data_IF_699436500677
#
_entry.id   IF_699436500677
#
_cell.length_a   1.000
_cell.length_b   1.000
_cell.length_c   1.000
_cell.angle_alpha   90.00
_cell.angle_beta   90.00
_cell.angle_gamma   90.00
#
_symmetry.space_group_name_H-M   'P 1'
#
loop_
_entity.id
_entity.type
_entity.pdbx_description
1 polymer ?
#
# COMPACT_ATOMS: atom_id res chain seq x y z
N UNK A 1 6.23 0.11 -14.58
CA UNK A 1 4.85 -0.11 -14.00
C UNK A 1 4.99 0.87 -12.81
N UNK A 2 3.81 1.16 -12.57
CA UNK A 2 4.22 2.84 -11.54
C UNK A 2 3.92 2.24 -10.18
N UNK A 3 4.56 2.15 -8.91
CA UNK A 3 4.53 1.27 -8.06
C UNK A 3 3.39 1.92 -7.60
N UNK A 4 2.50 0.95 -7.34
CA UNK A 4 0.95 0.87 -6.78
C UNK A 4 1.07 -0.53 -5.40
N UNK A 5 1.61 0.05 -4.16
CA UNK A 5 1.19 -1.33 -3.26
C UNK A 5 -0.40 -1.36 -2.28
N UNK A 6 -1.42 -1.60 -3.30
CA UNK A 6 -2.12 -1.75 -2.68
C UNK A 6 -2.28 -3.82 -3.21
N UNK A 7 -2.03 -4.69 -1.81
CA UNK A 7 -2.61 -5.59 -1.70
C UNK A 7 -3.34 -6.19 -1.00
N UNK A 8 -4.83 -6.98 -1.39
CA UNK A 8 -5.60 -8.06 -0.72
C UNK A 8 -5.41 -8.47 -1.43
N UNK A 9 -4.76 -9.85 -0.18
CA UNK A 9 -4.96 -10.91 -0.75
C UNK A 9 -6.27 -11.89 0.10
N UNK A 10 -7.42 -12.37 -0.62
CA UNK A 10 -7.85 -13.38 0.10
C UNK A 10 -7.73 -14.85 -0.45
N UNK A 11 -7.53 -15.62 0.22
CA UNK A 11 -7.75 -17.09 0.10
C UNK A 11 -8.80 -17.51 0.55
N UNK A 12 -9.70 -18.36 -0.35
CA UNK A 12 -10.98 -19.53 -0.12
C UNK A 12 -9.98 -20.44 -0.19
N UNK A 13 -10.56 -21.67 1.15
CA UNK A 13 -10.46 -22.82 0.42
C UNK A 13 -11.31 -24.04 0.72
N UNK A 14 -11.45 -24.40 -0.92
CA UNK A 14 -12.35 -25.37 -1.35
C UNK A 14 -12.46 -25.87 -2.57
N UNK A 15 -12.23 -27.33 -3.06
CA UNK A 15 -12.00 -28.15 -4.03
C UNK A 15 -13.02 -28.51 -4.27
N UNK A 16 -13.49 -28.18 -6.34
CA UNK A 16 -14.77 -28.08 -6.50
C UNK A 16 -13.68 -28.83 -8.06
N UNK A 17 -14.30 -29.83 -8.67
CA UNK A 17 -14.54 -30.70 -9.31
C UNK A 17 -15.24 -29.87 -10.75
N UNK A 18 -14.67 -29.87 -11.71
CA UNK A 18 -15.33 -29.66 -13.34
C UNK A 18 -16.70 -29.45 -13.58
N UNK A 19 -16.80 -28.14 -14.58
CA UNK A 19 -17.97 -27.91 -15.18
C UNK A 19 -17.69 -26.53 -16.17
N UNK A 20 -18.39 -26.32 -17.69
CA UNK A 20 -18.05 -25.54 -18.17
C UNK A 20 -17.66 -23.97 -18.36
N UNK A 21 -17.07 -23.34 -19.34
CA UNK A 21 -17.03 -22.08 -18.90
C UNK A 21 -17.72 -21.03 -18.77
N UNK A 22 -18.11 -20.21 -18.08
CA UNK A 22 -19.10 -19.03 -18.50
C UNK A 22 -18.54 -17.59 -17.19
N UNK A 23 -18.63 -16.27 -17.26
CA UNK A 23 -17.86 -15.46 -17.65
C UNK A 23 -17.60 -14.95 -16.27
N UNK A 24 -16.45 -14.37 -15.62
CA UNK A 24 -16.00 -13.47 -14.52
C UNK A 24 -16.47 -13.16 -13.90
N UNK A 25 -17.20 -13.48 -13.18
CA UNK A 25 -17.62 -12.86 -11.57
C UNK A 25 -18.72 -13.93 -10.73
N UNK A 26 -17.46 -14.81 -10.60
CA UNK A 26 -18.40 -15.87 -9.13
C UNK A 26 -17.09 -16.12 -8.45
N UNK A 27 -17.00 -15.60 -6.80
CA UNK A 27 -16.51 -16.14 -5.97
C UNK A 27 -17.24 -17.57 -5.35
N UNK A 28 -16.88 -18.63 -5.68
CA UNK A 28 -16.65 -20.04 -4.89
C UNK A 28 -16.62 -20.00 -3.74
N UNK A 29 -17.78 -19.64 -2.71
CA UNK A 29 -17.39 -19.84 -1.26
C UNK A 29 -17.43 -21.18 -1.05
N UNK A 30 -17.14 -22.18 -0.51
CA UNK A 30 -16.56 -23.10 0.38
C UNK A 30 -17.54 -23.23 1.64
N UNK A 31 -18.55 -23.91 1.52
CA UNK A 31 -19.13 -24.49 2.78
C UNK A 31 -18.31 -25.04 4.20
N UNK A 32 -18.33 -24.34 5.38
CA UNK A 32 -18.13 -25.51 6.13
C UNK A 32 -19.20 -26.20 7.06
N UNK A 33 -19.00 -26.93 8.02
CA UNK A 33 -19.85 -27.82 8.67
C UNK A 33 -21.01 -26.78 9.46
N UNK A 34 -20.88 -25.90 9.89
CA UNK A 34 -21.97 -24.55 10.26
C UNK A 34 -22.05 -23.43 9.47
N UNK A 35 -21.79 -23.26 7.94
CA UNK A 35 -22.10 -22.53 7.27
C UNK A 35 -21.68 -21.10 7.28
N UNK A 36 -20.64 -20.42 8.25
CA UNK A 36 -20.17 -19.60 8.30
C UNK A 36 -19.08 -19.59 7.33
N UNK A 37 -19.27 -18.48 6.82
CA UNK A 37 -17.62 -18.08 5.30
C UNK A 37 -16.54 -17.35 6.08
N UNK A 38 -15.02 -18.43 5.79
CA UNK A 38 -13.89 -18.01 6.79
C UNK A 38 -13.35 -17.68 5.45
N UNK A 39 -12.18 -16.54 5.28
CA UNK A 39 -11.32 -16.43 4.70
C UNK A 39 -10.31 -15.68 5.28
N UNK A 40 -8.69 -16.27 5.06
CA UNK A 40 -7.93 -15.00 5.68
C UNK A 40 -6.78 -14.09 4.76
N UNK A 41 -6.31 -13.55 5.15
CA UNK A 41 -6.06 -12.22 4.74
C UNK A 41 -4.73 -11.89 5.77
N UNK A 42 -3.64 -11.52 4.52
CA UNK A 42 -2.64 -10.29 5.14
C UNK A 42 -2.63 -8.79 3.93
N UNK A 43 -2.69 -7.75 4.79
CA UNK A 43 -2.74 -6.81 3.99
C UNK A 43 -1.76 -5.52 4.86
N UNK A 44 -1.04 -4.93 3.54
CA UNK A 44 0.44 -4.57 4.01
C UNK A 44 0.16 -3.21 2.98
N UNK A 45 0.73 -2.00 3.96
CA UNK A 45 0.32 -0.15 3.20
C UNK A 45 2.03 0.06 3.51
N UNK A 46 2.85 0.43 2.52
CA UNK A 46 3.78 1.03 2.67
C UNK A 46 3.76 2.75 2.26
N UNK A 47 4.57 3.15 3.27
CA UNK A 47 4.49 4.41 2.67
C UNK A 47 5.87 4.91 2.16
N UNK A 48 6.39 5.24 1.26
CA UNK A 48 7.44 5.24 0.60
C UNK A 48 8.70 6.70 0.96
N UNK A 49 7.71 7.48 1.68
CA UNK A 49 7.94 9.22 2.11
C UNK A 49 8.68 8.82 3.28
N UNK A 50 8.11 8.15 4.29
CA UNK A 50 7.75 7.68 5.37
C UNK A 50 8.73 6.20 6.01
N UNK A 51 8.68 5.71 4.82
CA UNK A 51 9.78 3.69 5.02
C UNK A 51 8.64 3.42 5.82
N UNK A 52 8.08 3.55 6.64
CA UNK A 52 6.91 2.79 7.01
C UNK A 52 5.92 1.99 7.06
N UNK A 53 6.06 0.75 6.73
CA UNK A 53 5.32 -0.29 6.58
C UNK A 53 4.08 -0.66 7.59
N UNK A 54 2.60 -0.59 7.43
CA UNK A 54 1.97 -0.93 8.47
C UNK A 54 0.69 -2.21 7.70
N UNK A 55 0.69 -3.68 8.42
CA UNK A 55 0.56 -4.44 8.53
C UNK A 55 -0.55 -5.46 9.25
N UNK A 56 -2.17 -5.80 8.84
CA UNK A 56 -2.76 -6.19 9.47
C UNK A 56 -2.93 -7.93 8.76
N UNK A 57 -3.55 -8.85 9.87
CA UNK A 57 -3.29 -10.14 9.35
C UNK A 57 -4.51 -10.79 9.88
N UNK A 58 -5.53 -11.70 9.50
CA UNK A 58 -6.62 -12.26 9.27
C UNK A 58 -6.55 -13.71 9.36
N UNK A 59 -5.92 -13.86 10.08
CA UNK A 59 -5.77 -15.70 9.97
C UNK A 59 -4.36 -16.09 9.43
N UNK A 60 -3.58 -14.94 8.75
CA UNK A 60 -2.85 -15.74 7.65
C UNK A 60 -1.27 -15.73 8.24
N UNK A 61 -0.39 -16.45 7.66
CA UNK A 61 1.02 -16.31 7.81
C UNK A 61 1.34 -15.22 7.59
N UNK A 62 2.84 -14.87 8.17
CA UNK A 62 3.75 -14.25 8.72
C UNK A 62 4.31 -13.60 7.66
N UNK A 63 4.44 -12.49 7.00
CA UNK A 63 5.49 -12.38 5.88
C UNK A 63 6.54 -12.66 6.26
N UNK A 64 7.48 -12.72 5.08
CA UNK A 64 9.19 -11.99 5.46
C UNK A 64 9.84 -10.97 4.97
N UNK A 65 10.81 -10.59 4.98
CA UNK A 65 11.45 -9.94 5.06
C UNK A 65 12.90 -9.75 4.49
N UNK A 66 13.15 -9.48 3.68
CA UNK A 66 15.20 -9.34 3.63
C UNK A 66 15.32 -7.76 3.49
N UNK A 67 16.22 -7.35 4.78
CA UNK A 67 16.57 -6.65 5.28
C UNK A 67 17.89 -6.20 4.08
N UNK A 68 18.84 -4.75 3.52
CA UNK A 68 19.80 -4.91 2.97
C UNK A 68 20.47 -4.88 4.18
N UNK A 69 21.70 -5.52 4.59
CA UNK A 69 22.54 -5.32 5.53
C UNK A 69 23.94 -4.43 4.74
N UNK A 70 24.35 -3.35 6.00
CA UNK A 70 25.63 -2.45 5.49
C UNK A 70 26.63 -3.60 5.00
N UNK A 71 27.27 -3.08 3.69
CA UNK A 71 28.83 -4.00 3.18
C UNK A 71 29.68 -4.59 4.04
N UNK A 72 29.82 -5.43 4.30
CA UNK A 72 31.07 -6.09 4.79
C UNK A 72 32.44 -5.91 4.64
N UNK A 73 33.13 -5.81 5.28
CA UNK A 73 34.83 -5.24 5.41
C UNK A 73 34.94 -6.40 4.22
N UNK A 74 34.53 -7.50 4.27
CA UNK A 74 35.45 -8.51 3.18
C UNK A 74 34.43 -8.00 1.96
N UNK A 75 35.13 -7.40 0.81
CA UNK A 75 35.00 -7.19 -0.57
C UNK A 75 33.86 -7.85 -1.41
N UNK A 76 32.87 -8.44 -1.01
CA UNK A 76 31.88 -9.32 -1.44
C UNK A 76 30.87 -8.00 -2.26
N UNK A 77 30.67 -7.30 -3.15
CA UNK A 77 30.37 -6.88 -3.38
C UNK A 77 28.81 -6.81 -3.84
N UNK A 78 28.23 -7.73 -3.49
CA UNK A 78 26.55 -8.35 -3.27
C UNK A 78 25.93 -7.60 -2.24
N UNK A 79 24.51 -7.02 -2.50
CA UNK A 79 24.14 -6.51 -1.19
C UNK A 79 23.57 -7.64 -0.21
N UNK A 80 24.50 -7.99 0.97
CA UNK A 80 24.11 -8.87 1.42
C UNK A 80 22.88 -8.45 2.31
N UNK A 81 21.78 -9.33 2.94
CA UNK A 81 20.30 -9.32 3.31
C UNK A 81 20.42 -9.90 4.17
N UNK A 82 19.89 -9.53 5.41
CA UNK A 82 19.32 -10.57 6.42
C UNK A 82 17.67 -10.90 6.05
N UNK A 83 17.04 -12.02 6.24
CA UNK A 83 16.04 -12.39 5.97
C UNK A 83 15.30 -12.57 7.29
N UNK A 84 14.27 -12.42 7.85
CA UNK A 84 13.48 -12.89 8.89
C UNK A 84 11.93 -12.38 8.89
N UNK A 85 11.01 -13.31 9.71
CA UNK A 85 9.33 -13.34 9.40
C UNK A 85 9.05 -11.96 10.15
N UNK A 86 7.93 -10.97 9.72
CA UNK A 86 7.69 -10.00 10.56
C UNK A 86 6.60 -10.51 12.03
N UNK A 87 7.39 -10.22 13.18
CA UNK A 87 6.73 -10.59 14.26
C UNK A 87 5.50 -9.68 14.36
N UNK A 88 4.31 -10.16 14.10
CA UNK A 88 2.88 -9.19 14.32
C UNK A 88 2.16 -10.38 14.91
N UNK A 89 0.79 -9.42 15.13
CA UNK A 89 -0.33 -10.50 15.65
C UNK A 89 -1.60 -10.39 14.62
N UNK A 90 -1.65 -11.71 14.87
CA UNK A 90 -2.82 -12.55 14.24
C UNK A 90 -4.08 -12.77 14.21
N UNK A 91 -5.03 -12.21 14.05
CA UNK A 91 -6.23 -12.25 13.98
C UNK A 91 -7.06 -13.22 13.70
N UNK A 92 -8.12 -13.33 14.25
CA UNK A 92 -9.12 -14.52 13.14
C UNK A 92 -9.20 -14.50 11.94
N UNK A 93 -9.55 -15.35 11.56
CA UNK A 93 -9.76 -15.45 9.97
C UNK A 93 -11.27 -14.42 10.07
N UNK A 94 -11.33 -13.63 8.75
CA UNK A 94 -12.56 -13.21 8.61
C UNK A 94 -14.03 -14.09 8.12
N UNK A 95 -14.59 -12.97 9.11
CA UNK A 95 -16.04 -13.86 8.90
C UNK A 95 -16.47 -14.46 9.93
N UNK A 96 -15.52 -14.74 10.83
CA UNK A 96 -15.68 -15.66 12.64
C UNK A 96 -16.18 -14.58 13.68
N UNK A 97 -16.75 -13.43 13.01
CA UNK A 97 -16.72 -12.31 14.20
C UNK A 97 -15.36 -12.10 14.93
N UNK A 98 -15.26 -11.16 15.94
CA UNK A 98 -14.66 -10.61 16.70
C UNK A 98 -14.15 -9.15 16.69
N UNK A 99 -13.10 -8.90 17.80
CA UNK A 99 -12.28 -7.61 18.24
C UNK A 99 -11.54 -6.94 16.55
N UNK A 100 -11.42 -5.59 16.33
CA UNK A 100 -10.31 -4.92 15.22
C UNK A 100 -9.30 -5.66 15.46
N UNK A 101 -8.80 -5.84 13.77
CA UNK A 101 -7.70 -6.29 13.87
C UNK A 101 -6.38 -5.47 14.13
N UNK A 102 -5.54 -5.87 14.36
CA UNK A 102 -4.49 -5.18 15.24
C UNK A 102 -3.53 -4.97 14.11
N UNK A 103 -2.79 -3.83 14.45
CA UNK A 103 -1.94 -3.01 13.15
C UNK A 103 -0.86 -2.83 13.53
N UNK A 104 0.59 -3.69 12.94
CA UNK A 104 1.56 -3.91 13.43
C UNK A 104 2.61 -2.74 12.39
N UNK A 105 3.51 -2.00 12.67
CA UNK A 105 4.35 -1.13 11.48
C UNK A 105 5.59 -1.66 11.98
N UNK A 106 6.24 -1.56 10.86
CA UNK A 106 7.77 -1.66 11.01
C UNK A 106 8.27 -0.31 9.83
N UNK A 107 9.43 0.09 10.30
CA UNK A 107 10.43 1.02 9.34
C UNK A 107 11.44 0.11 8.03
N UNK A 108 10.80 0.01 7.12
CA UNK A 108 11.58 -0.59 6.22
C UNK A 108 12.73 0.13 5.40
N UNK A 109 13.72 -0.65 5.28
CA UNK A 109 15.20 0.22 4.82
C UNK A 109 14.81 -0.17 2.90
N UNK A 110 15.66 1.54 2.32
CA UNK A 110 15.38 1.26 1.04
C UNK A 110 16.13 0.36 0.55
N UNK A 111 15.46 -1.09 -0.58
CA UNK A 111 16.21 -2.01 -1.34
C UNK A 111 15.45 -3.70 -0.64
N UNK A 112 14.70 -3.23 0.53
CA UNK A 112 14.29 -3.85 1.35
C UNK A 112 13.32 -4.95 0.05
N UNK A 113 13.34 -6.36 0.54
CA UNK A 113 12.25 -7.52 0.02
C UNK A 113 11.23 -7.92 0.72
N UNK A 114 9.86 -7.25 0.41
CA UNK A 114 8.88 -7.63 1.22
C UNK A 114 7.77 -9.39 0.73
N UNK A 115 8.37 -10.89 1.03
CA UNK A 115 7.00 -11.68 0.95
C UNK A 115 6.42 -12.02 1.08
N UNK A 116 5.00 -12.08 1.04
CA UNK A 116 3.73 -11.71 1.11
C UNK A 116 3.10 -13.35 -0.06
N UNK A 117 2.53 -14.58 0.75
CA UNK A 117 2.58 -16.07 0.26
C UNK A 117 1.94 -16.27 0.92
N UNK A 118 0.57 -17.40 0.30
CA UNK A 118 -0.08 -18.30 1.16
C UNK A 118 0.65 -19.68 1.94
N UNK A 119 -0.24 -20.01 3.06
CA UNK A 119 0.24 -21.18 3.52
C UNK A 119 0.07 -22.74 2.69
N UNK A 120 -0.24 -22.56 1.27
CA UNK A 120 0.11 -23.70 0.56
C UNK A 120 1.56 -24.16 0.28
N UNK A 121 2.43 -22.37 0.08
CA UNK A 121 4.06 -22.29 -0.16
C UNK A 121 4.74 -23.13 0.84
N UNK A 122 4.13 -22.94 2.05
CA UNK A 122 5.42 -23.32 3.13
C UNK A 122 3.93 -25.09 4.11
N UNK A 123 2.99 -25.22 3.46
CA UNK A 123 2.22 -26.58 3.95
C UNK A 123 2.78 -27.67 3.39
N UNK A 124 3.66 -28.01 3.19
CA UNK A 124 3.68 -29.61 2.57
C UNK A 124 3.61 -30.77 3.66
N UNK A 125 2.95 -32.06 2.97
CA UNK A 125 2.36 -33.60 3.95
C UNK A 125 3.64 -34.33 4.38
N UNK A 126 4.14 -33.61 3.91
CA UNK A 126 5.57 -34.34 4.04
C UNK A 126 6.92 -33.86 4.52
N UNK A 127 7.15 -32.32 4.70
CA UNK A 127 7.71 -31.75 5.45
C UNK A 127 7.89 -30.87 6.62
N UNK A 128 8.94 -30.93 7.39
CA UNK A 128 8.84 -29.91 8.56
C UNK A 128 9.06 -28.29 8.29
N UNK A 129 7.80 -27.87 8.62
CA UNK A 129 7.41 -26.29 8.19
C UNK A 129 8.39 -25.48 8.66
N UNK A 130 9.38 -25.86 9.58
CA UNK A 130 10.68 -24.98 10.29
C UNK A 130 11.65 -25.18 9.21
N UNK A 131 11.55 -26.21 8.55
CA UNK A 131 12.83 -26.71 7.61
C UNK A 131 12.53 -25.26 6.37
N UNK A 132 11.27 -25.59 5.77
CA UNK A 132 10.87 -24.55 4.68
C UNK A 132 10.77 -23.42 4.90
N UNK A 133 10.81 -22.96 6.37
CA UNK A 133 10.51 -21.53 6.69
C UNK A 133 12.23 -20.74 6.40
N UNK A 134 13.12 -21.88 6.96
CA UNK A 134 14.17 -21.32 6.93
C UNK A 134 14.85 -20.85 5.63
N UNK A 135 14.39 -22.50 4.51
CA UNK A 135 15.04 -22.34 3.28
C UNK A 135 13.98 -20.97 2.62
N UNK A 136 12.81 -20.93 2.95
CA UNK A 136 12.46 -19.31 2.36
C UNK A 136 13.40 -18.12 2.83
N UNK A 137 13.44 -18.25 4.22
CA UNK A 137 14.50 -16.83 4.49
C UNK A 137 16.18 -16.99 3.58
N UNK A 138 16.60 -18.09 3.71
CA UNK A 138 17.84 -17.80 3.04
C UNK A 138 17.72 -17.99 1.40
N UNK A 139 16.76 -18.33 0.51
CA UNK A 139 16.86 -18.06 -0.78
C UNK A 139 16.12 -16.56 -0.94
N UNK A 140 15.12 -15.86 -0.04
CA UNK A 140 15.25 -14.39 -0.11
C UNK A 140 16.13 -13.97 0.32
N UNK A 141 17.09 -14.08 1.41
CA UNK A 141 18.27 -13.14 1.78
C UNK A 141 18.96 -13.05 0.67
N UNK A 142 19.42 -14.49 0.10
CA UNK A 142 20.33 -14.53 -1.46
C UNK A 142 19.83 -14.06 -2.76
N UNK A 143 18.15 -13.48 -2.33
CA UNK A 143 18.06 -12.87 -4.16
C UNK A 143 18.48 -11.94 -4.42
N UNK A 144 18.63 -11.75 -6.07
CA UNK A 144 18.95 -10.87 -6.44
C UNK A 144 18.29 -10.31 -8.11
N UNK A 145 18.51 -9.30 -8.30
CA UNK A 145 17.39 -8.96 -9.47
C UNK A 145 16.13 -8.27 -9.44
N UNK A 146 15.48 -8.07 -10.50
CA UNK A 146 13.77 -7.78 -10.15
C UNK A 146 12.98 -8.43 -9.44
N UNK A 147 11.87 -7.95 -8.69
CA UNK A 147 10.66 -8.77 -8.20
C UNK A 147 10.04 -9.72 -8.60
N UNK A 148 10.22 -9.89 -9.69
CA UNK A 148 9.48 -11.23 -10.56
C UNK A 148 11.12 -12.42 -11.21
N UNK A 149 12.35 -11.50 -11.05
CA UNK A 149 13.34 -13.17 -11.08
C UNK A 149 13.29 -13.55 -9.40
N UNK A 150 13.04 -12.66 -8.51
CA UNK A 150 13.18 -13.05 -6.88
C UNK A 150 12.05 -13.80 -7.00
N UNK A 151 10.62 -13.76 -7.00
CA UNK A 151 9.34 -14.39 -7.41
C UNK A 151 9.78 -15.98 -8.33
N UNK A 152 10.35 -16.23 -9.25
CA UNK A 152 10.95 -17.41 -9.68
C UNK A 152 11.85 -18.43 -9.10
N UNK A 153 12.90 -17.62 -8.29
CA UNK A 153 13.72 -18.18 -7.66
C UNK A 153 12.98 -18.55 -6.39
N UNK A 154 12.40 -18.18 -5.70
CA UNK A 154 11.27 -18.12 -4.28
C UNK A 154 10.96 -19.36 -4.92
N UNK A 155 10.05 -19.21 -5.99
CA UNK A 155 9.14 -20.62 -6.34
C UNK A 155 10.05 -21.81 -6.91
N UNK A 156 11.07 -21.69 -7.47
CA UNK A 156 11.58 -22.56 -7.91
C UNK A 156 12.54 -23.51 -6.46
N UNK A 157 12.74 -23.03 -5.71
CA UNK A 157 13.48 -23.71 -4.07
C UNK A 157 12.61 -23.97 -3.62
N UNK A 158 11.15 -23.10 -3.35
CA UNK A 158 10.29 -23.91 -2.47
C UNK A 158 9.07 -24.56 -3.19
N UNK A 159 8.94 -25.28 -4.20
CA UNK A 159 8.39 -26.14 -4.95
C UNK A 159 8.99 -27.28 -5.75
N UNK A 160 9.14 -28.43 -4.60
CA UNK A 160 9.62 -29.45 -5.13
C UNK A 160 8.66 -30.33 -5.39
N UNK A 161 7.89 -30.18 -6.29
CA UNK A 161 6.61 -31.14 -7.00
C UNK A 161 5.25 -30.29 -6.76
N UNK A 162 4.44 -31.52 -6.57
CA UNK A 162 2.76 -30.74 -7.06
C UNK A 162 2.56 -30.19 -5.51
N UNK A 163 2.01 -29.42 -5.31
CA UNK A 163 1.81 -28.32 -3.95
C UNK A 163 0.75 -28.70 -3.19
N UNK A 164 0.25 -29.59 -1.59
CA UNK A 164 -1.15 -29.96 -1.53
C UNK A 164 -2.29 -29.20 -1.62
N UNK A 165 -1.60 -27.63 -1.86
CA UNK A 165 -2.63 -26.61 -1.82
C UNK A 165 -2.01 -25.38 -2.73
N UNK A 166 -3.23 -24.05 -3.03
CA UNK A 166 -2.91 -23.40 -3.46
C UNK A 166 -2.13 -22.07 -3.41
N UNK A 167 -0.94 -22.25 -3.94
CA UNK A 167 0.02 -21.89 -3.79
C UNK A 167 0.30 -19.88 -4.89
N UNK A 168 0.58 -19.01 -3.67
CA UNK A 168 0.67 -17.44 -4.25
C UNK A 168 1.68 -17.07 -3.56
N UNK A 169 2.54 -16.29 -4.47
CA UNK A 169 3.47 -15.54 -3.99
C UNK A 169 3.62 -14.00 -4.45
N UNK A 170 3.58 -12.90 -3.68
CA UNK A 170 4.18 -11.66 -4.20
C UNK A 170 5.20 -11.34 -3.52
N UNK A 171 6.42 -10.69 -4.11
CA UNK A 171 7.22 -9.99 -3.73
C UNK A 171 7.20 -8.59 -3.99
N UNK A 172 7.42 -7.96 -3.05
CA UNK A 172 7.78 -6.02 -3.40
C UNK A 172 8.94 -5.54 -2.65
N UNK A 173 9.48 -5.06 -4.09
CA UNK A 173 10.76 -4.01 -3.13
C UNK A 173 10.90 -2.43 -3.10
N UNK A 174 11.00 -2.41 -1.24
CA UNK A 174 11.03 -0.39 -1.10
C UNK A 174 11.81 0.22 -1.58
N UNK A 175 11.29 0.89 -2.44
CA UNK A 175 11.86 2.48 -2.37
C UNK A 175 11.46 3.41 -1.67
N UNK A 176 12.81 3.63 -1.20
CA UNK A 176 12.20 5.33 -0.76
C UNK A 176 12.27 6.46 -1.86
N UNK A 177 11.56 7.45 -1.71
CA UNK A 177 11.42 8.88 -2.43
C UNK A 177 12.64 10.13 -2.14
N UNK A 178 13.65 10.07 -2.60
CA UNK A 178 14.92 10.72 -2.53
C UNK A 178 14.25 12.48 -2.01
N UNK A 179 14.42 13.38 -1.25
CA UNK A 179 13.99 14.35 -0.85
C UNK A 179 13.24 15.64 -1.71
N UNK A 180 14.29 15.81 -2.84
CA UNK A 180 13.67 16.08 -4.09
C UNK A 180 12.61 16.21 -4.50
N UNK A 181 11.85 14.93 -4.50
CA UNK A 181 10.44 14.12 -5.03
C UNK A 181 9.66 14.53 -4.15
N UNK A 182 9.63 15.22 -3.15
CA UNK A 182 8.52 15.58 -1.90
C UNK A 182 8.58 16.58 -1.52
N UNK A 183 7.77 17.59 -1.64
CA UNK A 183 7.50 19.33 -0.46
C UNK A 183 6.12 19.02 0.03
N UNK A 184 6.17 19.49 1.36
CA UNK A 184 5.29 19.39 2.46
C UNK A 184 5.47 20.93 2.42
N UNK A 185 4.13 21.15 3.19
CA UNK A 185 3.58 22.64 3.66
C UNK A 185 3.11 22.09 4.89
N UNK A 186 3.38 22.80 6.17
CA UNK A 186 2.18 22.81 7.32
C UNK A 186 1.67 24.01 6.85
N UNK A 187 -0.02 23.87 7.18
CA UNK A 187 -0.71 24.58 7.60
C UNK A 187 -1.86 25.44 8.20
N UNK A 188 -1.43 26.77 8.81
CA UNK A 188 -2.77 26.97 9.46
C UNK A 188 -4.16 26.86 9.11
N UNK A 189 -5.22 26.81 10.27
CA UNK A 189 -6.55 26.82 10.16
C UNK A 189 -7.41 28.01 9.46
N UNK A 190 -6.44 28.52 8.87
CA UNK A 190 -6.98 30.22 8.24
C UNK A 190 -7.45 29.95 6.59
N UNK A 191 -8.41 30.37 6.20
CA UNK A 191 -8.76 30.19 4.80
C UNK A 191 -7.81 31.01 3.74
N UNK A 192 -6.90 32.21 4.63
CA UNK A 192 -5.82 33.09 3.77
C UNK A 192 -4.90 31.84 3.63
N UNK A 193 -4.79 31.17 4.55
CA UNK A 193 -3.35 29.83 3.98
C UNK A 193 -3.63 29.29 2.73
N UNK A 194 -5.01 29.26 2.16
CA UNK A 194 -5.27 28.66 0.72
C UNK A 194 -4.37 29.41 -0.73
N UNK A 195 -4.26 30.62 -0.59
CA UNK A 195 -3.40 31.56 -1.51
C UNK A 195 -1.77 30.96 -1.59
N UNK A 196 -1.67 30.51 -0.15
CA UNK A 196 0.02 30.39 0.28
C UNK A 196 0.41 28.68 -0.21
N UNK A 197 -1.01 28.07 -0.19
CA UNK A 197 -0.53 26.43 -0.45
C UNK A 197 -0.73 26.48 -2.27
N UNK A 198 -1.29 27.49 -2.89
CA UNK A 198 -1.17 26.86 -4.39
C UNK A 198 -0.28 27.71 -5.03
N UNK A 199 0.34 28.72 -4.38
CA UNK A 199 1.49 29.27 -4.64
C UNK A 199 2.44 28.15 -4.13
N UNK A 200 2.94 28.25 -3.02
CA UNK A 200 3.80 26.72 -2.74
C UNK A 200 3.98 25.71 -3.46
N UNK A 201 2.63 25.35 -4.32
CA UNK A 201 2.52 23.91 -5.48
C UNK A 201 2.85 24.47 -6.29
N UNK A 202 2.64 25.74 -7.15
CA UNK A 202 3.01 26.18 -8.50
C UNK A 202 4.94 26.23 -8.26
N UNK A 203 5.54 26.74 -7.13
CA UNK A 203 6.54 27.10 -7.00
C UNK A 203 7.44 25.86 -7.51
N UNK A 204 7.02 24.85 -6.09
CA UNK A 204 7.19 23.13 -6.38
C UNK A 204 7.23 22.73 -7.46
N UNK A 205 5.98 22.74 -8.10
CA UNK A 205 6.03 22.67 -9.59
C UNK A 205 6.90 22.80 -10.37
N UNK A 206 6.69 24.26 -10.79
CA UNK A 206 8.57 24.80 -11.49
C UNK A 206 9.76 24.45 -11.19
N UNK A 207 9.94 23.80 -9.46
CA UNK A 207 11.56 23.61 -9.57
C UNK A 207 11.71 21.71 -9.95
N UNK A 208 10.47 21.27 -10.44
CA UNK A 208 10.19 20.00 -10.88
C UNK A 208 10.48 20.24 -12.24
N UNK A 209 10.32 20.91 -12.75
CA UNK A 209 10.48 21.09 -14.65
C UNK A 209 8.35 20.73 -14.80
N UNK A 210 7.35 21.24 -13.77
CA UNK A 210 5.92 20.16 -14.29
C UNK A 210 4.85 21.78 -14.11
N UNK A 211 6.19 22.61 -14.96
CA UNK A 211 5.15 24.40 -15.08
C UNK A 211 3.83 23.86 -15.43
N UNK A 212 3.69 23.15 -16.41
CA UNK A 212 2.27 22.60 -17.21
C UNK A 212 1.21 22.45 -16.16
N UNK A 213 2.08 21.30 -15.25
CA UNK A 213 0.23 20.89 -14.19
C UNK A 213 0.09 22.15 -13.82
N UNK A 214 0.94 22.78 -13.51
CA UNK A 214 0.59 24.50 -12.25
C UNK A 214 -0.99 24.63 -12.24
N UNK A 215 -1.57 24.97 -13.38
CA UNK A 215 -2.96 25.32 -13.29
C UNK A 215 -3.85 24.48 -12.54
N UNK A 216 -4.39 23.49 -13.07
CA UNK A 216 -4.78 22.04 -12.33
C UNK A 216 -4.13 21.63 -11.15
N UNK A 217 -3.32 21.49 -11.14
CA UNK A 217 -2.65 21.69 -9.69
C UNK A 217 -3.23 22.31 -8.64
N UNK A 218 -3.03 23.69 -9.15
CA UNK A 218 -3.91 24.90 -8.37
C UNK A 218 -5.14 24.96 -7.73
N UNK A 219 -5.81 24.27 -8.73
CA UNK A 219 -7.30 24.11 -8.46
C UNK A 219 -7.78 23.02 -7.34
N UNK A 220 -7.24 21.78 -7.82
CA UNK A 220 -7.12 20.76 -6.97
C UNK A 220 -6.75 21.19 -5.60
N UNK A 221 -5.53 21.45 -5.43
CA UNK A 221 -4.91 22.14 -4.05
C UNK A 221 -5.62 22.93 -3.00
N UNK A 222 -6.25 24.05 -3.96
CA UNK A 222 -7.44 24.76 -3.32
C UNK A 222 -8.71 24.34 -2.68
N UNK A 223 -9.13 23.29 -3.23
CA UNK A 223 -10.21 22.09 -2.85
C UNK A 223 -9.82 21.56 -1.76
N UNK A 224 -9.06 20.62 -1.84
CA UNK A 224 -8.40 20.05 -0.77
C UNK A 224 -8.29 20.76 0.42
N UNK A 225 -7.36 21.68 0.51
CA UNK A 225 -6.71 22.43 1.46
C UNK A 225 -8.09 22.80 1.95
N UNK A 226 -9.00 23.83 1.13
CA UNK A 226 -10.18 24.94 2.10
C UNK A 226 -11.20 23.57 2.55
N UNK A 227 -10.78 22.09 1.98
CA UNK A 227 -12.06 21.13 2.61
C UNK A 227 -11.55 20.97 3.61
N UNK A 228 -9.89 20.84 4.19
CA UNK A 228 -9.38 20.44 5.31
C UNK A 228 -9.67 21.63 6.19
N UNK A 229 -9.52 22.99 6.08
CA UNK A 229 -9.60 24.25 6.89
C UNK A 229 -11.08 24.50 7.12
N UNK A 230 -11.85 24.01 6.38
CA UNK A 230 -13.72 23.83 7.09
C UNK A 230 -14.00 23.00 7.96
N UNK A 231 -13.79 21.48 7.65
CA UNK A 231 -14.07 20.36 8.18
C UNK A 231 -12.95 19.13 8.63
N UNK A 232 -12.08 20.08 8.83
CA UNK A 232 -10.63 18.92 8.97
C UNK A 232 -10.68 19.55 10.41
N UNK A 233 -9.16 18.82 11.52
CA UNK A 233 -8.56 19.28 12.27
C UNK A 233 -7.20 19.48 12.02
N UNK A 234 -6.73 20.82 13.01
CA UNK A 234 -5.46 20.80 12.90
C UNK A 234 -4.53 19.67 13.56
N UNK A 235 -3.18 18.92 13.15
CA UNK A 235 -2.59 19.94 12.27
C UNK A 235 -2.86 19.76 11.23
N UNK A 236 -2.94 20.73 9.84
CA UNK A 236 -3.32 20.39 8.69
C UNK A 236 -2.34 20.23 7.84
N UNK A 237 -1.83 19.51 6.70
CA UNK A 237 -0.13 19.12 6.08
C UNK A 237 -0.64 19.32 4.69
N UNK A 238 -0.29 20.05 3.52
CA UNK A 238 -0.41 19.74 2.33
C UNK A 238 0.73 19.62 1.67
N UNK A 239 1.34 18.08 1.37
CA UNK A 239 2.42 17.17 0.42
C UNK A 239 2.21 17.10 -1.14
N UNK A 240 2.86 17.11 -1.13
CA UNK A 240 3.56 17.12 -2.79
C UNK A 240 4.39 15.83 -3.31
N UNK A 241 4.08 14.89 -4.00
CA UNK A 241 4.72 13.73 -4.03
C UNK A 241 5.31 13.42 -5.47
N UNK A 242 6.00 13.42 -6.10
CA UNK A 242 6.61 13.21 -7.48
C UNK A 242 7.09 11.66 -7.70
N UNK A 243 6.35 11.20 -8.72
CA UNK A 243 6.52 9.44 -8.92
C UNK A 243 6.58 8.90 -10.42
N UNK A 244 5.89 8.28 -10.69
CA UNK A 244 5.25 8.25 -12.01
C UNK A 244 4.03 8.65 -12.29
N UNK A 245 3.77 9.14 -11.31
CA UNK A 245 2.14 10.35 -11.69
C UNK A 245 2.19 11.44 -10.14
N UNK A 246 1.93 12.72 -10.47
CA UNK A 246 2.19 13.25 -9.20
C UNK A 246 0.83 13.56 -8.25
N UNK A 247 0.62 12.62 -6.82
CA UNK A 247 0.34 12.93 -6.18
C UNK A 247 0.23 14.25 -4.89
N UNK A 248 -1.09 14.99 -4.53
CA UNK A 248 -1.35 15.84 -3.67
C UNK A 248 -1.92 15.19 -2.70
N UNK A 249 -1.69 15.51 -1.30
CA UNK A 249 -2.63 15.04 -0.37
C UNK A 249 -2.45 15.90 0.84
N UNK A 250 -3.26 15.93 1.21
CA UNK A 250 -3.76 17.14 2.19
C UNK A 250 -4.39 16.02 3.52
N UNK A 251 -3.27 16.21 4.47
CA UNK A 251 -3.64 15.75 5.93
C UNK A 251 -4.44 16.65 6.80
N UNK A 252 -5.12 16.18 7.66
CA UNK A 252 -5.78 16.71 8.73
C UNK A 252 -6.17 15.57 9.85
N UNK A 253 -5.94 15.88 10.85
CA UNK A 253 -6.43 15.38 11.89
C UNK A 253 -7.21 14.77 12.81
N UNK A 254 -9.02 14.64 11.60
CA UNK A 254 -9.91 14.31 11.89
C UNK A 254 -10.11 13.00 11.21
N UNK A 255 -11.12 11.87 12.40
CA UNK A 255 -11.28 10.39 11.61
C UNK A 255 -12.41 10.76 10.78
N UNK A 256 -13.27 11.78 10.58
CA UNK A 256 -14.71 11.97 9.69
C UNK A 256 -14.48 11.56 8.50
N UNK A 257 -14.93 10.85 7.93
CA UNK A 257 -15.03 10.74 6.33
C UNK A 257 -15.33 11.91 5.76
N UNK A 258 -14.72 12.26 4.24
CA UNK A 258 -14.66 13.68 3.58
C UNK A 258 -16.37 13.54 3.54
N UNK A 259 -16.40 15.24 3.59
CA UNK A 259 -17.88 15.17 3.03
C UNK A 259 -17.99 15.89 1.38
N UNK A 260 -18.36 14.30 1.05
CA UNK A 260 -19.19 14.19 -0.42
C UNK A 260 -20.41 14.57 -0.04
N UNK A 261 -20.89 15.90 -0.85
CA UNK A 261 -21.96 16.27 -0.71
C UNK A 261 -22.42 16.44 -2.28
N UNK A 262 -22.94 15.59 -3.27
CA UNK A 262 -23.47 16.32 -4.71
C UNK A 262 -23.91 17.75 -4.54
N UNK A 263 -23.72 18.43 -4.76
CA UNK A 263 -23.78 20.06 -4.88
C UNK A 263 -25.47 20.30 -5.20
N UNK A 264 -26.30 20.53 -4.54
CA UNK A 264 -27.64 21.02 -5.21
C UNK A 264 -27.54 22.47 -5.90
N UNK A 265 -28.18 23.00 -6.54
CA UNK A 265 -27.93 23.56 -7.20
C UNK A 265 -26.90 25.06 -7.17
N UNK A 266 -27.38 25.61 -6.31
CA UNK A 266 -27.05 26.71 -5.07
C UNK A 266 -26.03 26.76 -4.08
N UNK A 267 -25.28 25.42 -3.92
CA UNK A 267 -23.91 25.44 -2.88
C UNK A 267 -23.16 25.38 -3.31
N UNK A 268 -22.01 26.69 -3.25
CA UNK A 268 -20.70 26.81 -3.78
C UNK A 268 -19.94 25.81 -3.07
N UNK A 269 -20.07 25.11 -2.08
CA UNK A 269 -19.40 24.58 -1.06
C UNK A 269 -19.24 23.05 -1.31
N UNK A 270 -20.38 22.41 -2.58
CA UNK A 270 -20.50 21.13 -3.27
C UNK A 270 -20.11 21.07 -4.15
N UNK A 271 -18.85 21.65 -4.79
CA UNK A 271 -18.46 21.14 -6.31
C UNK A 271 -17.04 21.12 -6.38
N UNK A 272 -16.35 21.66 -5.26
CA UNK A 272 -15.04 21.33 -4.69
C UNK A 272 -14.11 19.97 -5.42
N UNK A 273 -14.58 18.46 -4.44
CA UNK A 273 -14.46 17.49 -4.98
C UNK A 273 -14.66 16.80 -6.39
N UNK A 274 -15.92 17.56 -6.75
CA UNK A 274 -16.27 17.00 -8.26
C UNK A 274 -15.13 17.72 -9.28
N UNK A 275 -14.72 18.96 -8.97
CA UNK A 275 -13.52 19.41 -9.64
C UNK A 275 -12.21 18.60 -9.52
N UNK A 276 -12.13 17.96 -8.39
CA UNK A 276 -11.14 17.08 -8.21
C UNK A 276 -11.16 16.03 -9.05
N UNK A 277 -12.51 15.50 -8.76
CA UNK A 277 -12.87 14.58 -9.48
C UNK A 277 -12.59 14.44 -11.17
N UNK A 278 -12.63 15.10 -12.30
CA UNK A 278 -12.68 15.89 -13.34
C UNK A 278 -11.24 16.05 -13.65
N UNK A 279 -10.18 16.59 -12.65
CA UNK A 279 -8.90 16.70 -13.03
C UNK A 279 -7.84 16.11 -12.38
N UNK A 280 -8.39 14.89 -11.96
CA UNK A 280 -7.46 13.62 -11.30
C UNK A 280 -7.66 12.59 -12.09
N UNK A 281 -7.05 11.83 -12.45
CA UNK A 281 -7.10 9.93 -12.81
C UNK A 281 -7.33 9.73 -11.61
N UNK A 282 -6.93 9.77 -9.95
CA UNK A 282 -7.49 8.80 -9.37
C UNK A 282 -7.32 9.93 -8.30
N UNK A 283 -8.11 9.68 -7.01
CA UNK A 283 -8.14 10.64 -5.58
C UNK A 283 -8.84 9.21 -4.37
N UNK A 284 -8.85 9.90 -3.57
CA UNK A 284 -9.30 8.94 -2.11
C UNK A 284 -9.02 9.41 -0.83
N UNK A 285 -9.51 8.34 -0.12
CA UNK A 285 -9.08 9.00 1.04
C UNK A 285 -8.13 7.78 1.80
N UNK A 286 -7.09 7.96 1.98
CA UNK A 286 -6.07 7.29 3.32
C UNK A 286 -6.12 7.67 4.79
N UNK A 287 -7.01 6.73 5.84
CA UNK A 287 -7.05 6.85 6.83
C UNK A 287 -5.80 6.25 8.04
N UNK A 288 -5.43 6.98 8.85
CA UNK A 288 -4.36 6.74 9.68
C UNK A 288 -4.97 6.50 11.19
N UNK A 289 -4.02 6.30 12.33
CA UNK A 289 -4.27 6.75 13.49
C UNK A 289 -4.46 8.17 14.33
N UNK A 290 -3.59 9.39 13.51
CA UNK A 290 -3.35 10.12 13.84
C UNK A 290 -4.74 11.10 13.06
N UNK A 291 -5.26 10.52 11.91
CA UNK A 291 -6.59 11.44 10.93
C UNK A 291 -6.17 10.96 9.85
N UNK A 292 -6.69 11.33 8.50
CA UNK A 292 -6.98 11.38 7.32
C UNK A 292 -6.02 11.76 5.98
N UNK A 293 -5.85 11.36 5.43
CA UNK A 293 -5.35 12.30 4.15
C UNK A 293 -6.14 12.14 2.60
N UNK A 294 -6.70 13.91 2.66
CA UNK A 294 -7.35 13.24 0.77
C UNK A 294 -6.32 13.46 -0.05
N UNK A 295 -6.23 12.52 -1.06
CA UNK A 295 -5.17 12.34 -2.12
C UNK A 295 -5.88 12.84 -3.62
N UNK A 296 -5.01 13.43 -4.69
CA UNK A 296 -5.28 13.25 -6.16
C UNK A 296 -4.08 13.06 -6.83
N UNK A 297 -4.08 12.25 -7.22
CA UNK A 297 -3.23 11.91 -8.18
C UNK A 297 -3.36 12.50 -9.72
N UNK A 298 -2.58 13.31 -10.28
CA UNK A 298 -2.77 13.12 -12.50
C UNK A 298 -0.99 12.76 -12.64
N UNK A 299 -1.35 12.13 -14.02
CA UNK A 299 -0.33 11.43 -14.44
C UNK A 299 0.94 12.72 -15.00
N UNK A 300 1.64 12.27 -14.96
CA UNK A 300 3.08 13.47 -15.56
C UNK A 300 2.76 13.30 -17.59
N UNK A 301 2.97 14.44 -17.97
CA UNK A 301 2.72 14.60 -19.57
C UNK A 301 4.42 14.08 -19.54
N UNK A 302 4.40 12.84 -20.22
CA UNK A 302 6.05 12.63 -20.67
C UNK A 302 6.34 13.98 -22.07
#
# INVERSE_FOLDING_TARGET
MPARSWLVWPKSSGRGRGGPPRPWCSAYAARHPDGELSATCLYAVYGPVSRLCSLASAGHVLPALATPTLPGSDGDDRPARSAAFLDMPIGPPLGLGGLPFETAQFELAEGSLLALYTDGLIQRRTQDVDAVRTLLCDALAGATGSPGEVCDHLLAALLSGRPADDVALLVARTLALAPGRVATLDLPSDPAAVSGARRFSSDTLSAWGLGDLAFATGLIVSELVTNAIRYGKSPIRLRLIRQSSLTREVFDASSTAPHLRRARAFDEGGRGLLLVAQLAERWGTRHSREGKAIWAEQALSH
#
